data_IF_601766204415
#
_entry.id   IF_601766204415
#
_cell.length_a   1.000
_cell.length_b   1.000
_cell.length_c   1.000
_cell.angle_alpha   90.00
_cell.angle_beta   90.00
_cell.angle_gamma   90.00
#
_symmetry.space_group_name_H-M   'P 1'
#
loop_
_entity.id
_entity.type
_entity.pdbx_description
1 polymer ?
#
# COMPACT_ATOMS: atom_id res chain seq x y z
N UNK A 1 -0.64 -10.59 -7.39
CA UNK A 1 -1.00 -9.17 -6.70
C UNK A 1 -2.13 -8.50 -7.05
N UNK A 2 -2.99 -8.04 -7.04
CA UNK A 2 -4.39 -6.85 -7.20
C UNK A 2 -4.24 -5.43 -6.88
N UNK A 3 -3.33 -5.08 -5.96
CA UNK A 3 -2.72 -3.80 -6.00
C UNK A 3 -2.08 -3.10 -7.13
N UNK A 4 -3.10 -2.30 -7.76
CA UNK A 4 -2.13 -1.79 -9.02
C UNK A 4 -2.05 -0.14 -8.70
N UNK A 5 -1.04 0.17 -9.30
CA UNK A 5 -0.56 1.91 -9.15
C UNK A 5 -0.80 2.26 -11.26
N UNK A 6 -1.29 3.19 -11.48
CA UNK A 6 -1.59 4.11 -12.41
C UNK A 6 -0.96 5.28 -12.43
N UNK A 7 0.13 5.11 -13.57
CA UNK A 7 0.76 6.55 -13.91
C UNK A 7 -0.37 7.68 -13.78
N UNK A 8 -0.30 8.49 -13.33
CA UNK A 8 -1.25 9.71 -14.52
C UNK A 8 -0.50 10.94 -14.26
N UNK A 9 0.06 11.38 -15.25
CA UNK A 9 0.72 12.88 -15.24
C UNK A 9 1.95 12.43 -14.23
N UNK A 10 2.21 13.49 -13.43
CA UNK A 10 3.47 13.17 -12.32
C UNK A 10 3.32 12.32 -11.18
N UNK A 11 2.17 11.56 -11.57
CA UNK A 11 1.81 11.16 -9.70
C UNK A 11 1.67 9.82 -10.46
N UNK A 12 1.61 8.83 -9.16
CA UNK A 12 0.76 7.09 -9.10
C UNK A 12 -0.73 7.60 -8.37
N UNK A 13 -1.78 6.74 -8.84
CA UNK A 13 -2.64 6.35 -7.92
C UNK A 13 -2.77 4.79 -7.86
N UNK A 14 -2.56 4.95 -6.37
CA UNK A 14 -2.15 3.40 -5.95
C UNK A 14 -3.97 3.04 -5.08
N UNK A 15 -4.40 1.95 -5.80
CA UNK A 15 -5.33 1.39 -5.64
C UNK A 15 -5.63 -0.36 -4.98
N UNK A 16 -5.70 -0.50 -4.17
CA UNK A 16 -6.16 -1.85 -3.79
C UNK A 16 -6.43 -2.01 -2.05
N UNK A 17 -6.40 -3.45 -1.65
CA UNK A 17 -6.02 -3.83 -0.86
C UNK A 17 -5.07 -4.95 0.18
N UNK A 18 -4.30 -4.40 1.24
CA UNK A 18 -3.07 -5.24 1.29
C UNK A 18 -3.75 -5.66 2.94
N UNK A 19 -3.59 -7.16 3.37
CA UNK A 19 -3.50 -7.53 4.44
C UNK A 19 -2.34 -8.36 5.51
N UNK A 20 -2.29 -8.38 6.56
CA UNK A 20 -1.20 -8.68 7.09
C UNK A 20 -0.22 -7.82 7.41
N UNK A 21 0.07 -6.50 7.55
CA UNK A 21 0.71 -5.50 7.73
C UNK A 21 1.31 -5.14 8.84
N UNK A 22 2.40 -6.12 9.31
CA UNK A 22 2.89 -5.98 10.99
C UNK A 22 3.37 -4.93 10.87
N UNK A 23 2.72 -4.03 12.07
CA UNK A 23 3.08 -2.36 12.23
C UNK A 23 2.22 -1.91 11.96
N UNK A 24 1.60 -2.27 11.01
CA UNK A 24 0.40 -0.93 9.57
C UNK A 24 -0.76 -0.40 10.61
N UNK A 25 -0.61 -0.29 11.83
CA UNK A 25 -1.34 0.27 12.42
C UNK A 25 -0.44 1.48 13.47
N UNK A 26 0.85 1.76 13.64
CA UNK A 26 1.74 2.33 13.81
C UNK A 26 2.54 3.02 13.55
N UNK A 27 3.05 2.18 12.34
CA UNK A 27 4.47 2.74 11.15
C UNK A 27 3.58 4.20 10.93
N UNK A 28 4.84 4.83 10.53
CA UNK A 28 4.32 6.42 9.54
C UNK A 28 5.08 6.47 8.15
N UNK A 29 5.71 5.25 7.94
CA UNK A 29 6.57 5.16 6.75
C UNK A 29 5.93 3.33 6.21
N UNK A 30 5.32 4.10 5.12
CA UNK A 30 4.92 2.02 4.44
C UNK A 30 5.46 2.19 2.92
N UNK A 31 6.17 1.33 3.19
CA UNK A 31 6.50 0.95 1.55
C UNK A 31 5.26 -0.24 0.87
N UNK A 32 5.36 0.22 -0.16
CA UNK A 32 3.93 -0.44 -0.66
C UNK A 32 3.87 -0.92 -2.38
N UNK A 33 4.25 -2.09 -2.30
CA UNK A 33 4.51 -2.87 -3.40
C UNK A 33 3.15 -3.23 -4.35
N UNK A 34 3.12 -2.22 -5.62
CA UNK A 34 1.93 -2.41 -6.50
C UNK A 34 2.25 -2.84 -7.93
N UNK A 35 1.40 -3.31 -8.68
CA UNK A 35 1.80 -3.78 -10.30
C UNK A 35 1.29 -1.97 -11.26
N UNK A 36 1.93 -1.85 -11.89
CA UNK A 36 2.38 -0.61 -12.30
C UNK A 36 1.73 -0.85 -13.78
N UNK A 37 1.16 0.51 -13.85
CA UNK A 37 0.32 0.88 -15.25
C UNK A 37 1.03 2.45 -15.91
N UNK A 38 1.69 2.06 -17.22
CA UNK A 38 1.87 3.32 -18.11
C UNK A 38 0.49 4.14 -18.30
N UNK A 39 0.31 5.33 -18.76
CA UNK A 39 -0.98 6.21 -19.02
C UNK A 39 -1.87 5.76 -20.55
N UNK A 40 -0.80 4.43 -20.86
CA UNK A 40 -1.35 4.23 -21.87
C UNK A 40 -1.98 2.56 -21.54
N UNK A 41 -1.78 1.99 -20.05
CA UNK A 41 -2.44 0.76 -19.64
C UNK A 41 -1.33 -0.46 -19.80
N UNK A 42 0.17 -0.32 -20.09
CA UNK A 42 0.68 -0.88 -20.06
C UNK A 42 0.91 -1.40 -19.05
N UNK A 43 1.22 -2.68 -18.67
CA UNK A 43 2.30 -3.02 -17.79
C UNK A 43 3.44 -2.79 -17.30
N UNK A 44 3.94 -2.36 -16.33
CA UNK A 44 5.82 -1.99 -16.11
C UNK A 44 6.05 -3.29 -15.08
N UNK A 45 5.65 -4.01 -14.83
CA UNK A 45 5.94 -4.71 -13.50
C UNK A 45 5.49 -4.28 -12.30
N UNK A 46 6.52 -4.23 -11.22
CA UNK A 46 6.44 -4.10 -9.52
C UNK A 46 7.37 -3.18 -9.53
N UNK A 47 6.46 -1.51 -9.02
CA UNK A 47 6.88 -1.06 -8.24
C UNK A 47 6.88 -1.08 -6.52
N UNK A 48 7.98 0.06 -6.03
CA UNK A 48 7.77 0.52 -5.03
C UNK A 48 7.66 1.96 -3.93
N UNK A 49 6.32 2.01 -3.56
CA UNK A 49 5.93 3.56 -3.14
C UNK A 49 6.02 3.18 -2.18
N UNK A 50 6.29 4.69 -1.44
CA UNK A 50 6.56 5.19 -0.05
C UNK A 50 5.02 6.22 0.23
N UNK A 51 4.19 5.58 1.07
CA UNK A 51 3.34 5.99 1.72
C UNK A 51 3.40 6.49 3.13
N UNK A 52 3.47 8.31 3.50
CA UNK A 52 3.66 8.63 4.99
C UNK A 52 1.89 8.75 5.52
N UNK A 53 1.92 8.30 6.75
CA UNK A 53 0.71 8.08 7.31
C UNK A 53 0.15 9.11 7.45
N UNK A 54 -1.06 9.66 7.62
CA UNK A 54 -2.15 10.89 7.69
C UNK A 54 -1.19 11.88 6.51
N UNK A 55 -0.43 11.81 5.91
CA UNK A 55 -0.32 12.74 4.54
C UNK A 55 -0.65 11.74 3.61
N UNK A 56 -0.32 11.45 3.56
CA UNK A 56 -0.80 10.20 1.99
C UNK A 56 -2.50 10.12 1.88
N UNK A 57 -2.99 10.99 1.13
CA UNK A 57 -4.55 10.73 0.85
C UNK A 57 -5.01 9.55 0.15
N UNK A 58 -6.15 8.99 0.76
CA UNK A 58 -6.68 8.00 0.36
C UNK A 58 -6.02 6.42 0.90
N UNK A 59 -4.88 6.46 1.92
CA UNK A 59 -4.34 5.76 2.66
C UNK A 59 -5.48 5.26 4.07
N UNK A 60 -5.77 3.70 4.03
CA UNK A 60 -6.33 3.56 5.72
C UNK A 60 -6.08 2.71 5.99
N UNK A 61 -5.95 2.88 7.05
CA UNK A 61 -5.47 1.90 8.15
C UNK A 61 -6.61 0.99 8.71
N UNK A 62 -6.64 -0.59 8.49
CA UNK A 62 -7.90 -1.26 8.52
C UNK A 62 -7.57 -1.68 10.31
N UNK A 63 -8.91 -2.49 10.72
CA UNK A 63 -8.33 -3.07 11.68
C UNK A 63 -7.72 -4.15 12.18
N UNK A 64 -6.69 -4.53 13.63
CA UNK A 64 -6.14 -5.30 13.50
C UNK A 64 -6.40 -6.76 13.65
N UNK A 65 -6.05 -7.32 13.83
CA UNK A 65 -6.38 -9.08 13.18
C UNK A 65 -5.99 -10.03 14.48
N UNK A 66 -7.09 -10.45 15.45
CA UNK A 66 -6.81 -11.20 16.74
C UNK A 66 -5.69 -12.58 15.86
N UNK A 67 -4.31 -12.37 16.79
CA UNK A 67 -3.76 -14.09 16.02
C UNK A 67 -3.76 -14.73 17.18
N UNK A 68 -3.33 -16.21 16.68
CA UNK A 68 -2.80 -16.79 18.12
C UNK A 68 -1.78 -16.36 18.91
N UNK A 69 -0.73 -15.70 18.18
CA UNK A 69 0.57 -15.76 19.32
C UNK A 69 0.76 -14.24 18.75
N UNK A 70 2.23 -13.78 18.89
CA UNK A 70 2.83 -12.27 18.38
C UNK A 70 1.97 -11.38 18.85
N UNK A 71 1.01 -11.50 20.03
CA UNK A 71 -0.03 -10.81 20.78
C UNK A 71 0.48 -9.21 20.50
N UNK A 72 2.09 -9.18 20.99
CA UNK A 72 2.95 -7.58 21.37
C UNK A 72 2.71 -6.62 20.21
N UNK A 73 2.80 -7.41 18.83
CA UNK A 73 3.40 -6.75 17.72
C UNK A 73 1.25 -6.02 16.98
N UNK A 74 1.24 -4.83 16.98
CA UNK A 74 0.54 -3.99 16.14
C UNK A 74 0.16 -4.22 14.49
#
# INVERSE_FOLDING_TARGET
>A
MATRADRRGDRFVINGRKHWITGGGVSRLHLVFARVFDEKGAELGIGGFIAVRDETRGMRIGAREPTMGLRGIP
#
